data_IF_990145841689
#
_entry.id   IF_990145841689
#
_cell.length_a   1.000
_cell.length_b   1.000
_cell.length_c   1.000
_cell.angle_alpha   90.00
_cell.angle_beta   90.00
_cell.angle_gamma   90.00
#
_symmetry.space_group_name_H-M   'P 1'
#
loop_
_entity.id
_entity.type
_entity.pdbx_description
1 polymer ?
#
# COMPACT_ATOMS: atom_id res chain seq x y z
N UNK A 1 29.86 89.06 15.23
CA UNK A 1 29.30 89.75 17.26
C UNK A 1 28.60 88.85 17.45
N UNK A 2 28.86 87.72 18.53
CA UNK A 2 28.38 87.66 20.09
C UNK A 2 26.80 87.72 20.08
N UNK A 3 25.86 86.17 20.83
CA UNK A 3 26.51 85.23 21.84
C UNK A 3 25.61 83.95 22.09
N UNK A 4 26.00 83.08 22.09
CA UNK A 4 25.66 81.82 22.81
C UNK A 4 24.40 81.72 23.72
N UNK A 5 23.42 81.05 23.83
CA UNK A 5 23.05 80.95 25.43
C UNK A 5 22.76 79.24 24.99
N UNK A 6 23.57 78.20 26.23
CA UNK A 6 23.04 76.92 26.33
C UNK A 6 21.93 76.98 27.61
N UNK A 7 20.81 75.69 26.78
CA UNK A 7 19.95 75.70 28.01
C UNK A 7 19.83 73.81 27.95
N UNK A 8 20.78 72.98 29.08
CA UNK A 8 20.19 71.80 29.52
C UNK A 8 19.48 71.73 30.26
N UNK A 9 18.44 71.22 29.68
CA UNK A 9 17.21 70.62 30.92
C UNK A 9 16.77 69.13 30.54
N UNK A 10 17.53 68.35 30.72
CA UNK A 10 17.14 66.69 31.41
C UNK A 10 15.79 66.33 31.44
N UNK A 11 15.14 65.85 30.88
CA UNK A 11 14.17 64.74 30.99
C UNK A 11 14.39 63.34 29.87
N UNK A 12 14.96 62.63 30.48
CA UNK A 12 14.44 61.11 31.19
C UNK A 12 13.73 60.56 30.23
N UNK A 13 13.94 59.61 29.35
CA UNK A 13 14.05 58.00 29.61
C UNK A 13 12.77 57.84 28.80
N UNK A 14 12.96 57.62 27.45
CA UNK A 14 11.97 56.47 27.06
C UNK A 14 12.29 55.65 25.97
N UNK A 15 13.44 54.78 25.93
CA UNK A 15 13.41 53.44 24.37
C UNK A 15 12.38 52.84 24.44
N UNK A 16 11.59 53.20 23.81
CA UNK A 16 10.48 52.11 23.61
C UNK A 16 10.69 51.81 22.55
N UNK A 17 11.47 50.22 22.65
CA UNK A 17 11.69 48.95 22.31
C UNK A 17 10.42 48.78 21.60
N UNK A 18 10.38 48.70 20.22
CA UNK A 18 8.67 48.39 19.77
C UNK A 18 9.33 46.94 19.11
N UNK A 19 9.46 46.24 20.18
CA UNK A 19 9.51 44.78 20.14
C UNK A 19 8.28 44.06 20.52
N UNK A 20 7.10 44.35 19.84
CA UNK A 20 5.99 43.92 19.87
C UNK A 20 6.22 42.30 20.24
N UNK A 21 6.42 41.51 20.72
CA UNK A 21 6.30 40.32 20.95
C UNK A 21 4.67 39.87 20.96
N UNK A 22 4.49 39.43 19.76
CA UNK A 22 3.24 38.95 19.39
C UNK A 22 2.18 38.28 20.10
N UNK A 23 1.73 39.13 20.77
CA UNK A 23 0.78 38.07 21.94
C UNK A 23 -0.59 37.43 21.21
N UNK A 24 -0.26 36.31 20.85
CA UNK A 24 -1.45 35.30 20.43
C UNK A 24 -2.62 35.52 21.61
N UNK A 25 -3.27 36.50 20.27
CA UNK A 25 -4.60 36.28 20.91
C UNK A 25 -5.92 35.55 21.25
N UNK A 26 -6.75 35.18 22.11
CA UNK A 26 -7.13 34.06 22.56
C UNK A 26 -8.24 33.86 21.19
N UNK A 27 -8.51 32.88 20.60
CA UNK A 27 -9.32 32.45 19.59
C UNK A 27 -10.72 32.62 19.89
N UNK A 28 -11.25 33.23 19.78
CA UNK A 28 -13.14 33.13 19.37
C UNK A 28 -13.85 31.66 19.28
N UNK A 29 -12.71 31.73 18.18
CA UNK A 29 -14.02 30.71 17.82
C UNK A 29 -12.95 28.85 18.19
N UNK A 30 -14.25 28.34 18.55
CA UNK A 30 -13.59 26.53 18.44
C UNK A 30 -13.98 25.73 17.34
N UNK A 31 -13.20 25.09 16.53
CA UNK A 31 -13.24 24.60 15.57
C UNK A 31 -13.06 22.82 16.43
N UNK A 32 -14.41 22.34 15.73
CA UNK A 32 -14.94 20.86 16.29
C UNK A 32 -14.62 19.49 15.12
N UNK A 33 -14.21 18.92 15.00
CA UNK A 33 -13.74 17.80 14.31
C UNK A 33 -14.40 16.62 14.30
N UNK A 34 -15.52 15.98 14.02
CA UNK A 34 -15.97 14.41 14.72
C UNK A 34 -16.28 14.75 16.24
N UNK A 35 -16.64 15.26 16.83
CA UNK A 35 -16.73 15.75 18.32
C UNK A 35 -15.43 16.49 18.92
N UNK A 36 -14.22 16.31 17.92
CA UNK A 36 -12.93 16.46 18.75
C UNK A 36 -12.56 17.81 18.22
N UNK A 37 -11.90 18.78 19.44
CA UNK A 37 -11.85 20.08 19.15
C UNK A 37 -10.56 20.16 18.68
N UNK A 38 -10.45 21.06 17.59
CA UNK A 38 -9.59 21.15 16.93
C UNK A 38 -8.64 22.65 17.07
N UNK A 39 -6.88 22.68 17.50
CA UNK A 39 -6.30 23.64 17.63
C UNK A 39 -6.11 24.38 16.40
N UNK A 40 -7.12 25.52 16.25
CA UNK A 40 -6.68 25.83 14.75
C UNK A 40 -7.03 27.30 14.64
N UNK A 41 -6.40 28.20 14.08
CA UNK A 41 -6.96 29.44 13.55
C UNK A 41 -8.32 29.87 12.92
N UNK A 42 -9.27 29.92 13.57
CA UNK A 42 -9.90 30.11 12.40
C UNK A 42 -10.89 31.65 12.37
N UNK A 43 -10.81 31.97 11.70
CA UNK A 43 -10.91 33.53 11.18
C UNK A 43 -12.35 33.87 10.64
N UNK A 44 -12.67 34.76 10.93
CA UNK A 44 -13.96 35.55 10.13
C UNK A 44 -13.93 36.57 9.49
N UNK A 45 -14.51 36.53 7.82
CA UNK A 45 -13.75 37.67 7.06
C UNK A 45 -15.22 37.66 6.32
N UNK A 46 -15.64 39.11 6.59
CA UNK A 46 -17.21 39.45 6.01
C UNK A 46 -18.31 38.33 6.18
N UNK A 47 -18.44 38.05 7.76
CA UNK A 47 -19.27 37.44 8.46
C UNK A 47 -19.22 35.65 8.14
N UNK A 48 -18.01 35.73 7.07
CA UNK A 48 -17.62 33.86 6.88
C UNK A 48 -16.56 33.18 7.84
N UNK A 49 -17.05 32.24 8.37
CA UNK A 49 -15.66 31.73 8.86
C UNK A 49 -14.85 31.05 7.87
N UNK A 50 -13.61 30.79 8.06
CA UNK A 50 -12.33 30.18 7.94
C UNK A 50 -11.12 29.47 8.14
N UNK A 51 -11.12 28.31 8.11
CA UNK A 51 -10.27 27.83 8.61
C UNK A 51 -9.17 26.79 7.70
N UNK A 52 -7.84 26.43 8.32
CA UNK A 52 -7.01 26.40 7.15
C UNK A 52 -7.22 25.32 6.60
N UNK A 53 -7.14 24.90 5.14
CA UNK A 53 -7.06 24.05 4.80
C UNK A 53 -6.33 22.71 5.40
N UNK A 54 -5.22 22.85 5.24
CA UNK A 54 -4.48 21.87 6.18
C UNK A 54 -4.79 21.33 7.48
N UNK A 55 -5.13 21.74 8.29
CA UNK A 55 -5.88 21.32 8.93
C UNK A 55 -6.96 20.55 9.25
N UNK A 56 -7.76 20.59 8.20
CA UNK A 56 -9.29 19.85 7.75
C UNK A 56 -8.21 18.85 7.32
N UNK A 57 -7.49 19.10 6.22
CA UNK A 57 -6.94 17.63 5.59
C UNK A 57 -6.10 16.51 6.73
N UNK A 58 -5.56 17.13 7.08
CA UNK A 58 -4.55 16.65 8.54
C UNK A 58 -5.69 15.71 9.61
N UNK A 59 -6.78 16.49 9.75
CA UNK A 59 -7.85 16.02 10.71
C UNK A 59 -8.49 14.68 9.99
N UNK A 60 -8.82 14.77 9.03
CA UNK A 60 -9.96 13.94 8.26
C UNK A 60 -8.49 12.58 7.77
N UNK A 61 -7.40 12.82 7.09
CA UNK A 61 -6.88 11.84 7.14
C UNK A 61 -7.02 11.47 5.56
N UNK A 62 -5.75 10.77 4.84
CA UNK A 62 -5.91 10.30 3.53
C UNK A 62 -6.19 10.78 2.34
N UNK A 63 -6.14 12.90 2.93
CA UNK A 63 -6.02 13.62 1.88
C UNK A 63 -5.18 13.89 1.70
N UNK A 64 -4.71 14.74 0.73
CA UNK A 64 -3.42 15.65 0.40
C UNK A 64 -4.01 17.25 -0.13
N UNK A 65 -3.64 18.15 0.04
CA UNK A 65 -3.63 19.66 -0.50
C UNK A 65 -2.56 20.05 -1.41
N UNK A 66 -3.20 20.47 -2.76
CA UNK A 66 -2.00 20.80 -3.78
C UNK A 66 -2.69 22.64 -4.25
N UNK A 67 -1.84 23.86 -4.01
CA UNK A 67 -2.19 24.68 -4.41
C UNK A 67 -1.17 25.49 -5.62
N UNK A 68 -1.95 25.46 -6.91
CA UNK A 68 -1.10 25.62 -8.22
C UNK A 68 -1.73 26.79 -7.92
N UNK A 69 -0.37 28.02 -8.04
CA UNK A 69 -0.15 29.34 -8.10
C UNK A 69 -0.45 29.58 -9.39
N UNK A 70 -0.08 29.20 -10.44
CA UNK A 70 -0.18 29.57 -11.91
C UNK A 70 -1.72 29.74 -12.48
N UNK A 71 -2.49 28.87 -11.82
CA UNK A 71 -3.97 28.43 -12.33
C UNK A 71 -4.58 29.47 -11.11
N UNK A 72 -4.11 29.84 -9.90
CA UNK A 72 -4.98 30.11 -8.48
C UNK A 72 -6.03 28.92 -7.63
N UNK A 73 -5.43 27.54 -8.74
CA UNK A 73 -6.59 26.74 -8.22
C UNK A 73 -5.83 25.34 -6.71
N UNK A 74 -6.98 25.51 -5.71
CA UNK A 74 -6.53 24.47 -4.45
C UNK A 74 -7.03 23.19 -5.22
N UNK A 75 -6.39 22.22 -5.52
CA UNK A 75 -6.74 20.61 -5.29
C UNK A 75 -6.83 20.15 -4.10
N UNK A 76 -7.40 18.98 -3.93
CA UNK A 76 -7.87 18.33 -3.07
C UNK A 76 -7.71 17.26 -3.24
N UNK A 77 -6.38 15.97 -3.00
CA UNK A 77 -6.67 14.83 -3.66
C UNK A 77 -6.01 13.61 -2.68
N UNK A 78 -6.59 12.36 -2.59
CA UNK A 78 -6.18 11.33 -1.90
C UNK A 78 -4.97 11.28 -1.67
N UNK A 79 -4.54 10.95 -0.38
CA UNK A 79 -2.57 11.04 0.12
C UNK A 79 -2.88 9.72 -0.74
N UNK A 80 -1.18 9.97 -1.71
CA UNK A 80 -1.24 8.76 -2.03
C UNK A 80 -0.02 8.17 -1.39
N UNK A 81 -0.40 7.11 -0.48
CA UNK A 81 0.44 6.00 0.56
C UNK A 81 1.76 5.90 -0.64
N UNK A 82 2.93 5.96 0.30
CA UNK A 82 4.28 5.57 -0.68
C UNK A 82 3.90 4.12 -1.02
N UNK A 83 4.47 3.75 -2.25
CA UNK A 83 4.05 2.89 -2.84
C UNK A 83 4.90 1.78 -2.32
N UNK A 84 4.25 0.54 -1.59
CA UNK A 84 5.36 -0.28 -1.29
C UNK A 84 5.86 -0.76 -2.23
N UNK A 85 7.55 -0.85 -2.01
CA UNK A 85 8.27 -1.74 -3.48
C UNK A 85 8.72 -2.90 -2.82
N UNK A 86 7.54 -3.29 -1.27
CA UNK A 86 8.05 -4.75 -0.98
C UNK A 86 7.28 -5.71 -2.01
N UNK A 87 8.25 -6.94 -2.42
CA UNK A 87 7.38 -7.80 -2.98
C UNK A 87 7.65 -7.32 -4.86
N UNK A 88 7.97 -5.74 -5.13
CA UNK A 88 7.74 -5.23 -6.34
C UNK A 88 9.29 -5.63 -7.12
N UNK A 89 10.20 -6.88 -6.85
CA UNK A 89 11.42 -7.04 -7.50
C UNK A 89 11.51 -8.81 -7.31
N UNK A 90 12.19 -9.55 -8.06
CA UNK A 90 12.57 -10.72 -7.52
C UNK A 90 13.87 -10.54 -6.51
N UNK A 91 14.63 -9.48 -6.42
CA UNK A 91 15.86 -9.32 -5.33
C UNK A 91 15.12 -8.63 -4.17
N UNK A 92 13.75 -8.94 -3.98
CA UNK A 92 13.14 -7.62 -2.92
C UNK A 92 11.95 -8.64 -2.29
N UNK A 93 12.25 -10.00 -2.83
CA UNK A 93 10.37 -10.22 -2.36
C UNK A 93 9.96 -9.89 -0.94
N UNK A 94 8.56 -10.22 -0.80
CA UNK A 94 7.49 -9.55 0.33
C UNK A 94 7.55 -10.86 0.95
N UNK A 95 7.78 -10.82 2.43
CA UNK A 95 7.89 -11.73 3.59
C UNK A 95 6.23 -12.23 3.13
N UNK A 96 6.51 -13.61 3.93
CA UNK A 96 5.21 -14.41 4.25
C UNK A 96 4.60 -13.44 5.12
N UNK A 97 3.28 -12.96 5.09
CA UNK A 97 2.13 -12.85 5.44
C UNK A 97 1.94 -11.23 5.52
N UNK A 98 3.12 -10.89 4.18
CA UNK A 98 3.44 -8.92 3.91
C UNK A 98 2.43 -8.94 2.66
N UNK A 99 1.86 -7.67 2.68
CA UNK A 99 0.64 -7.54 1.49
C UNK A 99 1.12 -6.71 0.57
N UNK A 100 1.28 -7.41 -0.99
CA UNK A 100 2.03 -6.41 -2.00
C UNK A 100 0.91 -6.29 -2.93
N UNK A 101 1.36 -5.29 -3.46
CA UNK A 101 -0.03 -4.17 -3.80
C UNK A 101 0.45 -4.35 -5.77
N UNK A 102 -0.19 -4.94 -6.33
CA UNK A 102 0.17 -4.68 -8.44
C UNK A 102 -0.78 -4.14 -9.21
N UNK A 103 -0.61 -3.49 -9.93
CA UNK A 103 -1.48 -3.12 -10.85
C UNK A 103 -1.25 -3.60 -12.34
N UNK A 104 -1.77 -3.90 -13.14
CA UNK A 104 -1.65 -5.09 -14.15
C UNK A 104 -2.82 -3.97 -15.20
N UNK A 105 -1.45 -3.76 -16.49
CA UNK A 105 -2.17 -3.03 -17.75
C UNK A 105 -1.26 -3.44 -18.61
N UNK A 106 -2.02 -4.26 -19.21
CA UNK A 106 -1.39 -4.76 -20.59
C UNK A 106 -2.87 -4.99 -21.56
N UNK A 107 -2.77 -5.39 -23.05
CA UNK A 107 -3.44 -5.24 -23.58
C UNK A 107 -4.97 -6.42 -23.83
N UNK A 108 -4.40 -7.23 -22.82
CA UNK A 108 -5.65 -8.35 -22.16
C UNK A 108 -6.68 -8.41 -21.20
N UNK A 109 -5.69 -7.80 -19.91
CA UNK A 109 -5.83 -7.45 -18.75
C UNK A 109 -5.29 -5.87 -18.23
N UNK A 110 -7.05 -5.57 -17.39
CA UNK A 110 -5.81 -4.07 -16.69
C UNK A 110 -7.13 -4.13 -15.18
N UNK A 111 -6.27 -3.88 -14.37
CA UNK A 111 -6.74 -4.54 -13.17
C UNK A 111 -6.00 -3.93 -12.12
N UNK A 112 -6.24 -4.12 -11.07
CA UNK A 112 -4.84 -3.91 -9.55
C UNK A 112 -5.26 -4.74 -8.57
N UNK A 113 -4.58 -5.66 -7.91
CA UNK A 113 -4.85 -6.44 -6.74
C UNK A 113 -3.70 -6.43 -5.47
N UNK A 114 -4.37 -6.40 -4.46
CA UNK A 114 -3.70 -6.82 -3.05
C UNK A 114 -3.42 -8.41 -3.17
N UNK A 115 -2.39 -9.04 -2.81
CA UNK A 115 -1.87 -10.21 -2.67
C UNK A 115 -1.29 -10.56 -1.53
N UNK A 116 -1.03 -11.39 -0.86
CA UNK A 116 -0.23 -12.11 0.66
C UNK A 116 0.20 -13.50 -0.01
N UNK A 117 1.04 -13.90 0.78
CA UNK A 117 0.97 -15.46 1.03
C UNK A 117 1.59 -15.76 2.41
N UNK A 118 0.13 -16.20 2.91
CA UNK A 118 0.12 -16.08 4.73
C UNK A 118 0.70 -17.58 5.30
N UNK A 119 0.89 -18.19 4.41
CA UNK A 119 1.37 -19.29 4.38
C UNK A 119 2.11 -20.71 3.50
N UNK A 120 2.90 -21.28 3.71
CA UNK A 120 3.71 -22.05 2.71
C UNK A 120 3.99 -23.32 3.60
N UNK A 121 3.37 -24.48 3.17
CA UNK A 121 4.12 -25.65 3.34
C UNK A 121 5.22 -26.70 2.54
N UNK A 122 5.84 -27.27 2.51
CA UNK A 122 6.09 -28.13 2.00
C UNK A 122 6.49 -29.76 2.56
N UNK A 123 7.06 -30.48 1.44
CA UNK A 123 7.62 -31.54 2.07
C UNK A 123 6.55 -32.96 1.95
N UNK A 124 6.66 -33.67 3.37
CA UNK A 124 5.81 -34.40 3.49
C UNK A 124 4.48 -34.15 4.16
N UNK A 125 4.65 -33.70 4.88
CA UNK A 125 2.80 -32.43 5.34
C UNK A 125 2.37 -31.61 4.14
N UNK A 126 2.89 -31.12 3.22
CA UNK A 126 1.93 -30.79 1.99
C UNK A 126 1.57 -32.11 0.97
N UNK A 127 2.51 -32.93 1.00
CA UNK A 127 1.48 -34.25 0.46
C UNK A 127 0.23 -34.82 1.00
N UNK A 128 0.69 -34.92 1.99
CA UNK A 128 -0.24 -35.52 3.03
C UNK A 128 -1.80 -34.98 2.99
N UNK A 129 -1.48 -33.03 2.91
CA UNK A 129 -2.86 -32.38 2.75
C UNK A 129 -3.25 -32.33 1.19
N UNK A 130 -2.59 -33.00 0.22
CA UNK A 130 -2.82 -33.21 -1.07
C UNK A 130 -3.26 -34.42 -1.20
N UNK A 131 -3.14 -35.45 -0.38
CA UNK A 131 -4.02 -36.91 -0.51
C UNK A 131 -4.97 -36.58 0.12
N UNK A 132 -5.06 -36.01 1.22
CA UNK A 132 -6.33 -35.74 2.05
C UNK A 132 -7.66 -35.07 1.19
N UNK A 133 -6.95 -34.00 -0.01
CA UNK A 133 -7.76 -33.35 -0.69
C UNK A 133 -8.38 -33.65 -1.77
N UNK A 134 -7.71 -34.79 -2.43
CA UNK A 134 -7.64 -36.29 -3.03
C UNK A 134 -6.95 -37.25 -3.26
N UNK A 135 -7.19 -38.59 -2.95
CA UNK A 135 -6.81 -39.62 -2.57
C UNK A 135 -6.08 -39.86 -4.43
N UNK A 136 -6.93 -39.62 -5.66
CA UNK A 136 -6.17 -39.71 -6.88
C UNK A 136 -5.00 -38.55 -7.31
N UNK A 137 -5.07 -37.57 -6.33
CA UNK A 137 -3.48 -37.02 -6.68
C UNK A 137 -2.24 -38.01 -6.68
N UNK A 138 -1.35 -37.56 -7.80
CA UNK A 138 0.06 -38.10 -7.99
C UNK A 138 1.08 -37.82 -7.12
N UNK A 139 2.27 -38.77 -7.18
CA UNK A 139 2.94 -38.53 -5.83
C UNK A 139 4.09 -37.00 -6.78
N UNK A 140 4.40 -36.33 -5.95
CA UNK A 140 5.24 -35.51 -6.37
C UNK A 140 6.78 -36.41 -7.45
N UNK A 141 7.00 -35.78 -9.23
CA UNK A 141 8.24 -36.43 -9.89
C UNK A 141 9.01 -36.67 -8.88
N UNK A 142 10.05 -37.72 -9.65
CA UNK A 142 11.39 -37.81 -8.73
C UNK A 142 12.43 -36.90 -8.76
N UNK A 143 12.86 -36.85 -7.26
CA UNK A 143 13.64 -35.65 -7.16
C UNK A 143 12.72 -34.21 -6.57
N UNK A 144 11.31 -34.15 -6.52
CA UNK A 144 11.09 -32.82 -6.23
C UNK A 144 10.07 -33.61 -5.09
N UNK A 145 9.46 -32.52 -4.53
CA UNK A 145 8.29 -32.88 -3.28
C UNK A 145 7.13 -31.37 -3.88
N UNK A 146 6.15 -31.55 -2.82
CA UNK A 146 4.83 -30.67 -2.97
C UNK A 146 5.20 -29.73 -2.01
N UNK A 147 4.77 -28.30 -2.63
CA UNK A 147 5.14 -27.00 -1.86
C UNK A 147 3.22 -26.13 -2.15
N UNK A 148 2.96 -26.40 -0.86
CA UNK A 148 1.36 -25.85 -0.88
C UNK A 148 1.33 -23.85 -0.39
N UNK A 149 1.01 -23.16 -0.91
CA UNK A 149 1.28 -22.10 -0.11
C UNK A 149 -0.52 -20.99 -0.31
N UNK A 150 -0.67 -20.86 0.73
CA UNK A 150 -1.97 -20.26 0.74
C UNK A 150 -1.99 -19.02 0.87
N UNK A 151 -2.73 -17.87 0.03
CA UNK A 151 -2.93 -17.16 -0.84
C UNK A 151 -4.02 -16.43 -0.42
N UNK A 152 -4.11 -15.18 -0.14
CA UNK A 152 -4.99 -14.10 0.02
C UNK A 152 -4.62 -13.29 -1.09
N UNK A 153 -5.91 -12.84 -2.27
CA UNK A 153 -6.07 -12.05 -3.25
C UNK A 153 -7.44 -11.14 -2.91
N UNK A 154 -7.33 -9.62 -3.19
CA UNK A 154 -7.97 -8.96 -3.17
C UNK A 154 -7.94 -7.86 -4.67
N UNK A 155 -9.02 -8.03 -5.36
CA UNK A 155 -9.08 -7.07 -6.45
C UNK A 155 -9.53 -5.46 -6.44
N UNK A 156 -8.73 -4.48 -6.29
CA UNK A 156 -8.87 -3.45 -5.37
C UNK A 156 -9.50 -2.49 -6.59
N UNK A 157 -9.57 -2.87 -8.23
CA UNK A 157 -10.02 -1.96 -9.16
C UNK A 157 -9.55 -2.70 -10.19
N UNK A 158 -10.53 -2.92 -11.16
CA UNK A 158 -11.19 -3.43 -12.55
C UNK A 158 -11.20 -1.94 -13.60
N UNK A 159 -10.48 -1.96 -15.04
CA UNK A 159 -10.74 -0.99 -15.52
C UNK A 159 -12.25 -1.05 -16.18
N UNK A 160 -12.83 -2.21 -16.62
CA UNK A 160 -13.96 -1.68 -16.95
C UNK A 160 -15.21 -1.89 -15.73
N UNK A 161 -15.98 -1.27 -15.74
CA UNK A 161 -16.96 -1.19 -14.77
C UNK A 161 -17.60 -2.54 -14.58
N UNK A 162 -18.15 -3.37 -13.53
CA UNK A 162 -18.63 -4.24 -12.97
C UNK A 162 -18.20 -5.66 -14.27
N UNK A 163 -16.73 -5.47 -14.02
CA UNK A 163 -15.99 -6.57 -14.70
C UNK A 163 -15.37 -7.66 -13.34
N UNK A 164 -15.58 -8.59 -13.48
CA UNK A 164 -14.45 -9.58 -12.89
C UNK A 164 -13.34 -9.94 -13.29
N UNK A 165 -12.24 -10.61 -12.23
CA UNK A 165 -11.03 -11.36 -12.60
C UNK A 165 -11.07 -12.46 -11.91
N UNK A 166 -10.49 -13.20 -12.84
CA UNK A 166 -10.15 -14.94 -12.67
C UNK A 166 -8.84 -15.43 -12.09
N UNK A 167 -8.59 -15.74 -11.22
CA UNK A 167 -7.99 -16.36 -10.06
C UNK A 167 -7.60 -17.60 -9.96
N UNK A 168 -6.76 -18.23 -10.01
CA UNK A 168 -6.20 -19.41 -9.90
C UNK A 168 -4.91 -20.00 -9.44
N UNK A 169 -4.49 -20.70 -9.35
CA UNK A 169 -3.42 -21.54 -8.99
C UNK A 169 -2.67 -21.40 -9.65
N UNK A 170 -2.67 -21.53 -11.33
CA UNK A 170 -1.90 -21.59 -12.06
C UNK A 170 -1.55 -19.83 -12.44
N UNK A 171 -2.39 -18.86 -12.06
CA UNK A 171 -1.65 -17.52 -12.11
C UNK A 171 -0.77 -17.06 -11.74
N UNK A 172 0.23 -17.77 -10.35
CA UNK A 172 1.08 -17.77 -9.83
C UNK A 172 2.25 -19.16 -10.60
N UNK A 173 3.42 -18.26 -10.53
CA UNK A 173 4.46 -19.57 -10.92
C UNK A 173 5.68 -19.27 -9.67
N UNK A 174 6.28 -20.66 -8.91
CA UNK A 174 7.18 -20.96 -8.10
C UNK A 174 8.16 -20.97 -9.10
N UNK A 175 9.22 -19.82 -7.99
CA UNK A 175 10.79 -20.32 -9.15
C UNK A 175 11.55 -20.28 -8.42
N UNK A 176 12.62 -20.83 -8.72
CA UNK A 176 13.96 -21.23 -8.17
C UNK A 176 14.91 -21.14 -7.73
N UNK A 177 15.37 -20.68 -6.76
CA UNK A 177 17.13 -20.22 -6.24
C UNK A 177 17.37 -19.39 -6.69
N UNK A 178 17.82 -20.36 -8.12
CA UNK A 178 18.33 -20.36 -9.27
C UNK A 178 17.73 -19.45 -10.74
N UNK A 179 16.25 -19.01 -10.41
CA UNK A 179 16.27 -18.17 -11.06
C UNK A 179 15.05 -19.23 -12.11
N UNK A 180 15.24 -20.49 -12.32
CA UNK A 180 14.13 -21.04 -13.30
C UNK A 180 12.86 -21.01 -13.08
N UNK A 181 12.10 -21.55 -13.65
CA UNK A 181 10.70 -21.18 -13.27
C UNK A 181 10.41 -23.27 -12.89
N UNK A 182 9.73 -23.07 -11.77
CA UNK A 182 8.99 -24.33 -11.64
C UNK A 182 7.42 -24.81 -12.34
N UNK A 183 7.29 -25.73 -12.88
CA UNK A 183 5.96 -26.35 -13.36
C UNK A 183 4.66 -25.88 -12.75
N UNK A 184 3.54 -25.58 -12.84
CA UNK A 184 2.48 -25.83 -12.16
C UNK A 184 1.76 -27.23 -11.95
N UNK A 185 2.20 -27.41 -10.88
CA UNK A 185 1.05 -28.38 -10.78
C UNK A 185 -0.28 -28.70 -10.98
N UNK A 186 -0.57 -28.62 -12.27
CA UNK A 186 -1.76 -28.31 -12.97
C UNK A 186 -2.90 -29.68 -13.08
N UNK A 187 -2.55 -30.66 -12.49
CA UNK A 187 -3.45 -32.01 -12.40
C UNK A 187 -3.73 -31.71 -10.72
N UNK A 188 -2.82 -31.64 -9.78
CA UNK A 188 -2.89 -31.66 -8.44
C UNK A 188 -4.35 -30.88 -7.59
N UNK A 189 -5.30 -31.90 -7.10
CA UNK A 189 -6.44 -30.76 -6.93
C UNK A 189 -6.00 -30.44 -5.57
N UNK A 190 -6.15 -29.12 -5.35
CA UNK A 190 -5.69 -28.52 -3.96
C UNK A 190 -6.26 -28.40 -2.70
N UNK A 191 -5.96 -28.79 -2.02
CA UNK A 191 -6.94 -28.44 -0.75
C UNK A 191 -7.80 -27.15 -0.09
N UNK A 192 -8.87 -27.63 0.44
CA UNK A 192 -9.57 -26.50 1.15
C UNK A 192 -8.67 -25.71 1.74
N UNK A 193 -8.91 -24.25 1.85
CA UNK A 193 -10.23 -23.66 0.84
C UNK A 193 -9.38 -23.45 -0.60
N UNK A 194 -10.19 -23.68 -1.39
CA UNK A 194 -9.96 -23.00 -2.98
C UNK A 194 -9.60 -21.81 -3.44
N UNK A 195 -8.35 -21.91 -3.81
CA UNK A 195 -7.97 -20.30 -4.58
C UNK A 195 -8.77 -19.65 -5.65
N UNK A 196 -9.35 -20.51 -6.84
CA UNK A 196 -9.64 -20.28 -7.74
C UNK A 196 -11.09 -20.03 -7.47
N UNK A 197 -11.38 -18.73 -7.90
CA UNK A 197 -11.95 -17.71 -7.93
C UNK A 197 -12.51 -17.06 -8.55
N UNK A 198 -13.74 -16.46 -8.93
CA UNK A 198 -13.98 -14.93 -10.12
C UNK A 198 -14.33 -13.85 -9.35
N UNK A 199 -13.77 -12.47 -9.17
CA UNK A 199 -13.26 -11.73 -8.11
C UNK A 199 -13.91 -10.46 -8.97
N UNK A 200 -14.81 -9.74 -8.60
CA UNK A 200 -15.01 -8.02 -8.67
C UNK A 200 -14.42 -7.48 -7.70
N UNK A 201 -14.16 -6.06 -8.16
CA UNK A 201 -13.63 -5.10 -7.74
C UNK A 201 -14.50 -5.17 -5.75
N UNK A 202 -13.51 -5.07 -4.73
CA UNK A 202 -13.54 -4.95 -3.56
C UNK A 202 -13.89 -6.74 -3.28
N UNK A 203 -13.66 -7.23 -3.35
CA UNK A 203 -13.72 -8.83 -3.22
C UNK A 203 -12.47 -9.35 -3.56
N UNK A 204 -12.44 -10.65 -2.42
CA UNK A 204 -11.31 -10.91 -2.24
C UNK A 204 -11.33 -12.85 -1.55
N UNK A 205 -10.20 -13.45 -2.32
CA UNK A 205 -10.77 -14.50 -1.89
C UNK A 205 -9.48 -15.39 -0.83
N UNK A 206 -9.48 -16.50 -0.04
CA UNK A 206 -8.06 -16.52 0.19
C UNK A 206 -7.83 -18.75 -0.11
N UNK A 207 -7.10 -18.96 -0.32
CA UNK A 207 -6.78 -20.81 -0.92
C UNK A 207 -5.51 -21.26 -1.19
N UNK A 208 -5.16 -22.55 -1.44
CA UNK A 208 -4.31 -23.35 -1.63
C UNK A 208 -3.71 -23.36 -3.21
N UNK A 209 -2.55 -22.81 -3.27
CA UNK A 209 -1.97 -23.25 -4.92
C UNK A 209 -0.86 -23.89 -4.22
N UNK A 210 -1.00 -25.33 -5.56
CA UNK A 210 0.06 -26.51 -5.21
C UNK A 210 1.23 -26.38 -6.33
N UNK A 211 2.61 -26.47 -6.09
CA UNK A 211 3.51 -26.48 -6.87
C UNK A 211 4.22 -27.61 -6.04
N UNK A 212 5.04 -27.91 -7.34
CA UNK A 212 6.33 -28.79 -7.09
C UNK A 212 7.64 -28.08 -7.36
N UNK A 213 8.35 -28.66 -6.06
CA UNK A 213 9.72 -27.82 -5.91
C UNK A 213 10.52 -28.74 -5.63
N UNK A 214 12.34 -28.67 -6.21
CA UNK A 214 13.28 -29.50 -5.83
C UNK A 214 13.57 -29.72 -5.15
N UNK A 215 13.74 -30.98 -4.03
CA UNK A 215 13.86 -31.02 -2.88
C UNK A 215 15.04 -30.37 -1.93
N UNK A 216 16.05 -30.26 -2.85
CA UNK A 216 17.39 -29.35 -2.38
C UNK A 216 16.96 -27.92 -2.94
N UNK A 217 16.34 -27.31 -3.61
CA UNK A 217 16.10 -25.63 -3.63
C UNK A 217 15.54 -25.50 -2.03
N UNK A 218 15.92 -24.67 -1.50
CA UNK A 218 16.18 -23.80 0.22
C UNK A 218 15.06 -22.90 -0.12
N UNK A 219 15.38 -22.06 -1.36
CA UNK A 219 14.36 -21.01 -1.38
C UNK A 219 13.87 -20.02 -2.88
N UNK A 220 12.90 -20.94 -3.07
CA UNK A 220 12.18 -20.68 -3.86
C UNK A 220 11.43 -19.80 -3.91
N UNK A 221 11.23 -18.51 -4.72
CA UNK A 221 10.05 -17.52 -4.06
C UNK A 221 8.62 -18.04 -5.62
N UNK A 222 7.61 -17.51 -5.32
CA UNK A 222 6.36 -17.23 -5.93
C UNK A 222 6.14 -15.96 -6.27
N UNK A 223 5.76 -16.03 -7.33
CA UNK A 223 5.58 -14.97 -8.38
C UNK A 223 4.20 -14.77 -9.04
N UNK A 224 3.60 -13.83 -9.46
CA UNK A 224 2.53 -13.21 -9.48
C UNK A 224 2.60 -11.90 -10.63
N UNK A 225 1.93 -12.16 -11.49
CA UNK A 225 1.76 -10.65 -12.95
C UNK A 225 2.74 -10.47 -13.02
N UNK A 226 3.74 -11.25 -13.61
CA UNK A 226 4.95 -11.10 -14.44
C UNK A 226 4.50 -10.96 -16.00
N UNK A 227 5.47 -10.11 -16.56
CA UNK A 227 4.92 -10.26 -17.74
C UNK A 227 5.81 -11.21 -18.74
N UNK A 228 5.80 -11.38 -20.12
CA UNK A 228 6.07 -12.40 -20.88
C UNK A 228 7.62 -12.40 -21.05
N UNK A 229 8.20 -11.35 -21.04
CA UNK A 229 9.59 -11.32 -20.57
C UNK A 229 10.35 -11.52 -19.32
N UNK A 230 9.39 -12.20 -18.47
CA UNK A 230 9.76 -11.98 -16.81
C UNK A 230 9.88 -10.74 -16.17
N UNK A 231 9.76 -9.88 -16.36
CA UNK A 231 9.96 -8.43 -15.76
C UNK A 231 8.47 -7.95 -15.13
N UNK A 232 9.11 -7.61 -13.67
CA UNK A 232 7.91 -6.59 -13.13
C UNK A 232 7.59 -7.73 -12.50
N UNK A 233 6.05 -7.89 -12.25
CA UNK A 233 4.88 -9.18 -10.64
C UNK A 233 5.12 -8.24 -9.70
N UNK A 234 5.10 -9.06 -8.65
CA UNK A 234 5.25 -9.16 -7.58
C UNK A 234 5.53 -10.65 -7.08
N UNK A 235 6.15 -10.37 -5.88
CA UNK A 235 7.34 -11.55 -5.45
C UNK A 235 7.13 -12.02 -3.81
N UNK A 236 7.01 -12.95 -3.57
CA UNK A 236 6.82 -13.46 -2.40
C UNK A 236 7.80 -14.64 -1.79
N UNK A 237 8.59 -14.52 -0.79
CA UNK A 237 9.22 -15.51 -0.08
C UNK A 237 7.96 -16.47 0.44
N UNK A 238 8.30 -18.00 0.69
CA UNK A 238 7.51 -19.22 0.88
C UNK A 238 8.51 -19.66 2.08
N UNK A 239 9.21 -19.19 2.67
CA UNK A 239 9.76 -19.42 4.00
C UNK A 239 10.36 -18.30 4.90
#
# INVERSE_FOLDING_TARGET
>A
MKKKIFIISTVMLLILASFTLGSYAATKYTLKLDGKVVKTDVREINGTLYAPIKTITDFIGGLDYNYDKKTETIAITPKTAPKSNIGLARSNPAPLKTKASISIDNIIEKYSATISVDEAIRGEEAWKLIQEANQFNSEAVSGFEYLLAKISVTVTKTAKTDAQISISGGSFTLVSTTGKDYGYAAFAVSPDPKLDSNLYTGASNTGWAVFQVQKDDSAPLLAFGRKYDGTGGIWFKVK
#
